data_IF_448509947559
#
_entry.id   IF_448509947559
#
_cell.length_a   1.000
_cell.length_b   1.000
_cell.length_c   1.000
_cell.angle_alpha   90.00
_cell.angle_beta   90.00
_cell.angle_gamma   90.00
#
_symmetry.space_group_name_H-M   'P 1'
#
loop_
_entity.id
_entity.type
_entity.pdbx_description
1 polymer ?
#
# COMPACT_ATOMS: atom_id res chain seq x y z
N UNK A 1 22.91 -15.53 12.23
CA UNK A 1 22.40 -14.55 12.09
C UNK A 1 22.88 -14.63 10.45
N UNK A 2 23.82 -14.73 9.83
CA UNK A 2 24.07 -14.28 8.26
C UNK A 2 23.46 -14.49 6.98
N UNK A 3 22.72 -15.63 7.45
CA UNK A 3 21.62 -15.96 6.47
C UNK A 3 20.78 -15.25 6.62
N UNK A 4 19.97 -14.58 7.92
CA UNK A 4 19.04 -14.13 7.80
C UNK A 4 18.73 -12.94 7.18
N UNK A 5 19.86 -12.12 7.02
CA UNK A 5 20.09 -11.34 6.19
C UNK A 5 19.88 -11.32 4.71
N UNK A 6 21.07 -12.19 4.11
CA UNK A 6 20.89 -12.61 2.83
C UNK A 6 18.76 -12.59 2.19
N UNK A 7 18.23 -13.72 3.56
CA UNK A 7 16.69 -14.07 3.08
C UNK A 7 16.19 -12.77 3.35
N UNK A 8 15.77 -12.01 3.81
CA UNK A 8 15.18 -10.69 3.87
C UNK A 8 15.47 -9.99 2.57
N UNK A 9 17.18 -10.17 2.16
CA UNK A 9 17.08 -8.86 0.82
C UNK A 9 16.64 -10.32 -0.26
N UNK A 10 16.81 -11.20 -0.60
CA UNK A 10 16.49 -11.71 -1.72
C UNK A 10 14.47 -11.42 -1.66
N UNK A 11 13.97 -11.56 -0.47
CA UNK A 11 12.64 -10.93 -0.77
C UNK A 11 12.16 -10.45 -0.60
N UNK A 12 13.17 -8.92 -0.37
CA UNK A 12 12.68 -7.59 -0.59
C UNK A 12 12.96 -7.43 -2.31
N UNK A 13 14.24 -8.23 -2.54
CA UNK A 13 14.40 -8.15 -4.26
C UNK A 13 13.04 -8.94 -5.24
N UNK A 14 12.41 -10.21 -4.53
CA UNK A 14 11.62 -10.68 -4.90
C UNK A 14 10.28 -9.60 -5.09
N UNK A 15 10.25 -9.21 -3.93
CA UNK A 15 8.90 -8.29 -3.55
C UNK A 15 8.59 -7.12 -4.83
N UNK A 16 10.12 -6.42 -4.76
CA UNK A 16 10.11 -5.61 -6.15
C UNK A 16 10.14 -6.07 -7.33
N UNK A 17 10.47 -7.00 -7.68
CA UNK A 17 10.20 -7.86 -9.05
C UNK A 17 9.13 -8.03 -9.05
N UNK A 18 7.84 -8.25 -8.42
CA UNK A 18 6.86 -8.63 -8.50
C UNK A 18 6.28 -7.31 -8.23
N UNK A 19 6.44 -6.18 -8.03
CA UNK A 19 5.77 -4.99 -7.72
C UNK A 19 5.90 -4.16 -9.31
N UNK A 20 7.27 -4.62 -9.96
CA UNK A 20 7.50 -4.15 -11.58
C UNK A 20 6.72 -4.87 -12.73
N UNK A 21 6.03 -5.87 -11.85
CA UNK A 21 5.41 -6.80 -13.08
C UNK A 21 4.44 -6.31 -13.25
N UNK A 22 3.95 -5.47 -12.69
CA UNK A 22 2.17 -4.32 -13.03
C UNK A 22 2.91 -3.64 -14.39
N UNK A 23 1.25 -3.97 -14.99
CA UNK A 23 1.16 -3.29 -16.27
C UNK A 23 1.53 -1.87 -17.02
N UNK A 24 0.56 -1.30 -15.94
CA UNK A 24 0.26 -0.15 -15.51
C UNK A 24 1.13 0.52 -13.95
N UNK A 25 1.04 1.82 -13.89
CA UNK A 25 1.90 2.38 -12.91
C UNK A 25 0.83 2.51 -12.21
N UNK A 26 -0.25 2.49 -12.08
CA UNK A 26 -1.52 2.66 -10.77
C UNK A 26 -1.19 1.10 -10.79
N UNK A 27 -0.82 -0.11 -11.68
CA UNK A 27 -1.30 -1.74 -10.76
C UNK A 27 0.59 -1.75 -10.10
N UNK A 28 1.32 -0.71 -10.30
CA UNK A 28 2.99 -1.04 -9.47
C UNK A 28 2.19 -0.48 -8.29
N UNK A 29 1.87 0.81 -8.24
CA UNK A 29 1.57 1.65 -6.76
C UNK A 29 0.74 0.18 -5.98
N UNK A 30 -0.55 0.14 -6.53
CA UNK A 30 -1.25 -0.91 -5.75
C UNK A 30 -0.76 -2.16 -4.83
N UNK A 31 0.37 -2.69 -5.91
CA UNK A 31 0.90 -3.78 -5.63
C UNK A 31 2.13 -3.20 -4.79
N UNK A 32 2.93 -2.02 -4.46
CA UNK A 32 3.78 -1.28 -3.70
C UNK A 32 3.36 -1.42 -2.56
N UNK A 33 1.58 -1.57 -1.87
CA UNK A 33 1.02 -0.73 -1.05
C UNK A 33 0.54 -2.55 -0.23
N UNK A 34 0.47 -3.37 -1.03
CA UNK A 34 -0.58 -4.44 -1.13
C UNK A 34 0.03 -5.26 0.57
N UNK A 35 1.04 -5.11 0.98
CA UNK A 35 1.84 -5.92 1.95
C UNK A 35 1.09 -5.57 3.38
N UNK A 36 0.54 -4.23 3.10
CA UNK A 36 -0.53 -3.13 4.51
C UNK A 36 -1.96 -4.47 4.57
N UNK A 37 -2.03 -4.53 3.31
CA UNK A 37 -3.31 -5.34 3.74
C UNK A 37 -3.19 -6.46 3.95
N UNK A 38 -2.47 -7.32 3.37
CA UNK A 38 -1.71 -9.28 4.10
C UNK A 38 -1.31 -8.85 5.53
N UNK A 39 -0.94 -7.74 6.02
CA UNK A 39 -0.81 -7.71 7.21
C UNK A 39 -1.61 -8.08 8.23
N UNK A 40 -2.40 -6.94 7.45
CA UNK A 40 -3.86 -6.61 8.39
C UNK A 40 -4.97 -7.99 8.47
N UNK A 41 -4.83 -8.41 7.09
CA UNK A 41 -5.95 -10.09 7.40
C UNK A 41 -4.78 -10.74 8.05
N UNK A 42 -3.62 -11.01 8.18
CA UNK A 42 -2.97 -12.03 8.99
C UNK A 42 -3.33 -12.17 10.48
N UNK A 43 -3.36 -10.90 10.66
CA UNK A 43 -3.86 -10.25 12.26
C UNK A 43 -5.25 -10.29 12.77
N UNK A 44 -5.85 -9.67 11.34
CA UNK A 44 -7.77 -10.38 11.69
C UNK A 44 -7.91 -11.56 11.52
N UNK A 45 -7.43 -12.14 10.63
CA UNK A 45 -7.83 -13.90 11.02
C UNK A 45 -7.62 -14.18 12.29
N UNK A 46 -5.98 -13.82 12.59
CA UNK A 46 -5.55 -14.40 14.53
C UNK A 46 -6.64 -13.85 15.49
N UNK A 47 -7.44 -12.65 15.12
CA UNK A 47 -8.05 -12.25 16.05
C UNK A 47 -9.45 -12.98 16.07
N UNK A 48 -9.91 -12.75 14.95
CA UNK A 48 -11.27 -14.15 14.53
C UNK A 48 -11.12 -15.39 14.98
N UNK A 49 -9.95 -16.16 14.98
CA UNK A 49 -9.94 -17.19 15.22
C UNK A 49 -9.50 -17.44 16.66
N UNK A 50 -9.20 -16.18 17.12
CA UNK A 50 -9.17 -16.26 18.72
C UNK A 50 -10.33 -15.31 19.14
N UNK A 51 -11.90 -15.48 18.87
CA UNK A 51 -12.70 -15.09 19.38
C UNK A 51 -12.51 -13.35 19.52
N UNK A 52 -11.94 -12.71 19.06
CA UNK A 52 -12.14 -11.53 19.62
C UNK A 52 -12.42 -10.13 18.61
N UNK A 53 -13.27 -9.45 18.77
CA UNK A 53 -14.28 -8.95 17.59
C UNK A 53 -13.21 -7.22 17.21
N UNK A 54 -11.74 -7.44 17.61
CA UNK A 54 -10.83 -6.74 17.30
C UNK A 54 -10.52 -7.32 15.58
N UNK A 55 -11.04 -8.22 14.98
CA UNK A 55 -10.69 -8.81 13.64
C UNK A 55 -11.08 -7.71 12.62
N UNK A 56 -12.16 -6.58 12.83
CA UNK A 56 -13.19 -5.75 11.98
C UNK A 56 -12.48 -4.60 12.04
N UNK A 57 -12.07 -3.94 13.04
CA UNK A 57 -11.06 -2.34 13.32
C UNK A 57 -9.64 -2.90 12.50
N UNK A 58 -9.13 -3.81 12.25
CA UNK A 58 -7.84 -4.56 11.97
C UNK A 58 -8.29 -4.49 10.06
N UNK A 59 -9.15 -4.89 9.64
CA UNK A 59 -9.58 -4.98 8.50
C UNK A 59 -9.40 -3.62 8.38
N UNK A 60 -10.52 -3.07 8.60
CA UNK A 60 -10.83 -1.29 8.81
C UNK A 60 -9.47 -0.46 8.89
N UNK A 61 -8.84 -0.40 9.62
CA UNK A 61 -7.53 0.59 9.84
C UNK A 61 -6.61 0.14 8.16
N UNK A 62 -6.05 -1.00 8.28
CA UNK A 62 -5.22 -1.53 7.31
C UNK A 62 -5.57 -1.11 6.11
N UNK A 63 -7.10 -1.24 5.65
CA UNK A 63 -7.83 -0.80 4.04
C UNK A 63 -7.39 0.94 3.96
N UNK A 64 -7.47 1.50 5.22
CA UNK A 64 -6.90 3.05 5.08
C UNK A 64 -5.87 2.96 4.85
N UNK A 65 -4.86 2.26 5.77
CA UNK A 65 -3.23 2.36 5.32
C UNK A 65 -2.61 2.31 3.82
N UNK A 66 -3.81 1.07 3.29
CA UNK A 66 -3.38 0.64 1.90
C UNK A 66 -3.97 2.03 1.03
N UNK A 67 -4.91 2.40 1.30
CA UNK A 67 -5.56 3.85 -0.10
C UNK A 67 -4.66 5.01 0.61
N UNK A 68 -4.09 5.18 1.93
CA UNK A 68 -3.20 6.35 2.15
C UNK A 68 -1.82 5.81 1.35
N UNK A 69 -1.40 5.03 1.58
CA UNK A 69 0.02 4.41 0.66
C UNK A 69 -0.02 4.70 -0.36
N UNK A 70 -1.23 4.33 -1.23
CA UNK A 70 -1.39 4.27 -2.73
C UNK A 70 -1.15 5.63 -3.22
N UNK A 71 -2.20 7.04 -2.22
CA UNK A 71 -2.13 8.63 -2.57
C UNK A 71 -0.95 8.81 -2.16
N UNK A 72 0.00 8.47 -1.26
CA UNK A 72 1.43 9.24 -1.15
C UNK A 72 2.44 9.23 -2.20
N UNK A 73 2.45 7.51 -2.60
CA UNK A 73 2.63 7.62 -4.12
C UNK A 73 2.65 8.28 -4.97
N UNK A 74 1.37 7.91 -5.45
CA UNK A 74 1.00 8.81 -6.79
C UNK A 74 1.02 10.10 -6.66
N UNK A 75 1.03 11.07 -5.43
CA UNK A 75 1.70 12.33 -5.57
C UNK A 75 2.30 12.57 -5.82
N UNK A 76 3.70 11.74 -4.79
CA UNK A 76 4.93 11.50 -5.05
C UNK A 76 5.92 11.44 -6.16
N UNK A 77 5.09 10.67 -7.41
CA UNK A 77 5.20 10.63 -8.46
C UNK A 77 4.31 11.11 -9.47
N UNK A 78 3.62 11.80 -9.01
CA UNK A 78 2.25 12.23 -10.56
C UNK A 78 1.68 13.43 -10.41
N UNK A 79 2.05 14.00 -8.81
CA UNK A 79 1.50 15.08 -8.70
C UNK A 79 1.73 16.68 -9.77
N UNK A 80 3.07 16.41 -10.00
CA UNK A 80 4.03 17.62 -10.45
C UNK A 80 3.27 17.38 -12.28
N UNK A 81 3.11 15.75 -12.82
CA UNK A 81 3.16 16.36 -14.57
C UNK A 81 1.31 16.74 -14.13
N UNK A 82 0.66 16.07 -13.67
CA UNK A 82 -1.36 16.40 -12.99
C UNK A 82 -1.07 17.98 -12.96
N UNK A 83 -0.23 19.05 -12.13
CA UNK A 83 -0.71 20.09 -12.26
C UNK A 83 -0.12 20.56 -13.33
N UNK A 84 0.93 20.18 -13.92
CA UNK A 84 1.35 20.52 -15.92
C UNK A 84 0.27 20.67 -16.41
N UNK A 85 -0.37 19.34 -16.54
CA UNK A 85 -1.51 18.84 -17.57
C UNK A 85 -3.03 19.61 -17.12
N UNK A 86 -3.25 19.40 -15.78
CA UNK A 86 -4.68 20.08 -15.64
C UNK A 86 -4.85 21.46 -14.76
N UNK A 87 -4.21 22.45 -14.98
CA UNK A 87 -3.91 23.95 -14.26
C UNK A 87 -5.21 24.15 -13.62
N UNK A 88 -4.73 24.43 -12.06
CA UNK A 88 -6.43 24.92 -11.47
C UNK A 88 -7.38 23.65 -11.10
N UNK A 89 -6.77 21.98 -11.47
CA UNK A 89 -7.89 21.02 -10.62
C UNK A 89 -6.72 20.93 -9.27
N UNK A 90 -7.56 20.44 -8.58
CA UNK A 90 -6.96 19.78 -7.08
C UNK A 90 -6.68 18.64 -7.87
N UNK A 91 -5.67 18.20 -6.98
CA UNK A 91 -5.30 16.77 -7.03
C UNK A 91 -6.11 15.46 -6.78
N UNK A 92 -6.24 13.94 -7.42
CA UNK A 92 -7.12 13.57 -7.29
C UNK A 92 -7.54 13.15 -5.99
N UNK A 93 -6.37 12.75 -5.14
CA UNK A 93 -5.88 12.69 -3.76
C UNK A 93 -6.21 14.19 -2.68
N UNK A 94 -6.51 15.28 -3.56
CA UNK A 94 -6.74 16.45 -2.31
C UNK A 94 -8.12 16.74 -1.83
N UNK A 95 -8.96 15.43 -1.10
CA UNK A 95 -10.15 15.45 -0.61
C UNK A 95 -9.69 16.15 0.95
N UNK A 96 -9.63 17.61 0.83
CA UNK A 96 -9.99 17.76 2.12
C UNK A 96 -10.27 17.65 3.16
N UNK A 97 -9.34 16.83 4.36
CA UNK A 97 -10.38 16.59 5.64
C UNK A 97 -12.08 17.13 6.04
N UNK A 98 -12.67 16.36 5.88
CA UNK A 98 -13.28 16.95 6.52
C UNK A 98 -12.99 16.84 8.33
#
# INVERSE_FOLDING_TARGET
>A
MKHFGELVFFLFVAFLVWVFIGGTPNDRISRACRPVSWTGNFFASLATAGNTDYGNSMRVGTANLDYRCQLTIWDYFYAEQWKKAHPGQPLPGYQKGG
#
